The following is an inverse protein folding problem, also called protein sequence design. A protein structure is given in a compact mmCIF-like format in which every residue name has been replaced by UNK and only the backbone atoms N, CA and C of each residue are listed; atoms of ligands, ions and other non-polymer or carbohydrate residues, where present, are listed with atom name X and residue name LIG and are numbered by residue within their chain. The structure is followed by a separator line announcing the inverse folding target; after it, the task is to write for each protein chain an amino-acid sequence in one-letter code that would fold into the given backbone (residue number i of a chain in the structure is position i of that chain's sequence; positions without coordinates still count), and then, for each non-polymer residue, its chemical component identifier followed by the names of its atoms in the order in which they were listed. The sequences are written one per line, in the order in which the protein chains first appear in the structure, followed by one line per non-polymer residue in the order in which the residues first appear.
data_IF_527118760129
#
_entry.id   IF_527118760129
#
_cell.length_a   1.000
_cell.length_b   1.000
_cell.length_c   1.000
_cell.angle_alpha   90.00
_cell.angle_beta   90.00
_cell.angle_gamma   90.00
#
_symmetry.space_group_name_H-M   'P 1'
#
loop_
_entity.id
_entity.type
_entity.pdbx_description
1 polymer ?
#
# COMPACT_ATOMS: atom_id res chain seq x y z
N UNK A 1 35.50 -26.52 -33.83
CA UNK A 1 34.22 -26.48 -34.49
C UNK A 1 34.06 -24.87 -34.18
N UNK A 2 33.73 -24.32 -35.61
CA UNK A 2 33.55 -22.88 -35.49
C UNK A 2 32.21 -22.80 -35.18
N UNK A 3 31.81 -22.10 -34.35
CA UNK A 3 30.39 -22.10 -33.32
C UNK A 3 29.98 -20.23 -33.94
N UNK A 4 29.23 -20.65 -35.02
CA UNK A 4 28.27 -19.44 -35.56
C UNK A 4 26.71 -19.25 -34.64
N UNK A 5 27.03 -18.39 -33.84
CA UNK A 5 25.63 -18.44 -32.68
C UNK A 5 24.79 -17.17 -33.54
N UNK A 6 24.24 -17.39 -34.20
CA UNK A 6 23.35 -16.26 -34.92
C UNK A 6 22.50 -15.42 -33.91
N UNK A 7 23.03 -14.21 -33.73
CA UNK A 7 22.87 -12.98 -33.80
C UNK A 7 21.45 -12.25 -33.68
N UNK A 8 20.24 -12.95 -33.60
CA UNK A 8 18.62 -12.92 -33.53
C UNK A 8 18.16 -13.33 -32.54
N UNK A 9 18.71 -14.29 -31.52
CA UNK A 9 18.47 -14.97 -30.26
C UNK A 9 18.93 -13.54 -29.21
N UNK A 10 19.47 -12.18 -29.58
CA UNK A 10 19.60 -11.42 -28.64
C UNK A 10 18.55 -10.38 -28.35
N UNK A 11 17.76 -10.31 -29.38
CA UNK A 11 16.67 -9.34 -29.67
C UNK A 11 14.89 -9.71 -28.67
N UNK A 12 15.41 -11.21 -28.77
CA UNK A 12 13.77 -11.70 -28.32
C UNK A 12 14.22 -11.49 -26.73
N UNK A 13 15.33 -11.17 -26.16
CA UNK A 13 15.18 -11.19 -24.52
C UNK A 13 15.16 -9.65 -24.44
N UNK A 14 15.25 -8.71 -25.22
CA UNK A 14 14.96 -7.27 -24.81
C UNK A 14 13.62 -7.36 -24.32
N UNK A 15 12.41 -7.90 -24.88
CA UNK A 15 11.24 -7.63 -24.74
C UNK A 15 10.38 -7.93 -23.67
N UNK A 16 10.86 -9.20 -22.84
CA UNK A 16 10.50 -9.74 -21.79
C UNK A 16 11.15 -8.96 -20.65
N UNK A 17 11.42 -8.16 -20.20
CA UNK A 17 12.34 -7.51 -19.14
C UNK A 17 11.18 -6.26 -18.46
N UNK A 18 9.87 -5.76 -19.56
CA UNK A 18 9.51 -4.51 -19.25
C UNK A 18 8.13 -5.27 -18.47
N UNK A 19 8.11 -6.08 -17.87
CA UNK A 19 6.88 -6.64 -17.45
C UNK A 19 6.67 -6.85 -15.64
N UNK A 20 7.94 -6.17 -14.80
CA UNK A 20 8.14 -6.22 -14.02
C UNK A 20 8.02 -5.36 -12.99
N UNK A 21 7.40 -3.86 -13.58
CA UNK A 21 7.24 -2.60 -12.97
C UNK A 21 5.70 -2.14 -12.33
N UNK A 22 4.59 -3.55 -12.02
CA UNK A 22 3.58 -2.71 -11.31
C UNK A 22 3.43 -3.60 -10.15
N UNK A 23 4.68 -4.45 -9.33
CA UNK A 23 4.66 -4.26 -7.89
C UNK A 23 5.06 -3.10 -7.47
N UNK A 24 4.24 -1.27 -7.71
CA UNK A 24 4.59 -0.69 -6.58
C UNK A 24 4.29 -0.90 -5.26
N UNK A 25 4.84 -1.84 -4.42
CA UNK A 25 4.55 -2.21 -3.09
C UNK A 25 3.86 -0.85 -2.72
N UNK A 26 2.75 -1.46 -2.24
CA UNK A 26 1.46 -1.05 -1.39
C UNK A 26 2.52 -0.69 0.05
N UNK A 27 2.92 0.86 0.24
CA UNK A 27 4.04 1.25 0.78
C UNK A 27 3.41 0.56 2.43
N UNK A 28 3.41 -0.49 2.85
CA UNK A 28 2.81 -0.53 3.94
C UNK A 28 3.05 0.05 5.19
N UNK A 29 2.39 1.25 5.64
CA UNK A 29 2.04 2.41 6.40
C UNK A 29 1.74 2.05 7.51
N UNK A 30 2.24 1.84 9.04
CA UNK A 30 1.76 1.78 9.88
C UNK A 30 1.27 2.81 10.47
N UNK A 31 0.25 2.34 11.28
CA UNK A 31 -0.28 4.10 11.90
C UNK A 31 -0.89 3.24 13.59
N UNK A 32 -0.71 3.62 14.83
CA UNK A 32 -0.57 3.36 15.89
C UNK A 32 -0.71 4.79 16.64
N UNK A 33 -2.30 4.80 17.33
CA UNK A 33 -2.38 5.65 17.93
C UNK A 33 -4.30 5.74 18.16
N UNK A 34 -4.49 6.80 19.46
CA UNK A 34 -5.99 7.06 19.28
C UNK A 34 -6.33 7.62 18.61
N UNK A 35 -8.03 6.92 18.38
CA UNK A 35 -8.93 7.17 16.93
C UNK A 35 -9.68 8.66 17.90
N UNK A 36 -9.41 9.35 16.87
CA UNK A 36 -10.40 10.91 17.22
C UNK A 36 -11.41 10.81 16.88
N UNK A 37 -11.90 9.83 15.71
CA UNK A 37 -13.33 9.88 14.71
C UNK A 37 -12.87 8.70 13.96
N UNK A 38 -14.44 8.81 14.33
CA UNK A 38 -14.92 7.17 13.33
C UNK A 38 -16.13 7.75 12.31
N UNK A 39 -15.92 7.84 11.43
CA UNK A 39 -17.94 7.58 10.07
C UNK A 39 -17.35 6.62 9.54
N UNK A 40 -18.63 6.17 9.16
CA UNK A 40 -18.58 4.94 7.96
C UNK A 40 -17.76 5.19 6.53
N UNK A 41 -17.16 6.49 5.90
CA UNK A 41 -16.30 6.31 5.02
C UNK A 41 -14.62 6.94 5.59
N UNK A 42 -14.49 7.20 6.88
CA UNK A 42 -13.11 7.70 7.58
C UNK A 42 -12.73 7.17 8.70
N UNK A 43 -11.74 7.40 8.82
CA UNK A 43 -11.29 7.03 10.29
C UNK A 43 -10.06 8.32 10.85
N UNK A 44 -10.54 9.12 11.64
CA UNK A 44 -9.19 9.71 12.28
C UNK A 44 -8.55 9.23 13.38
N UNK A 45 -7.14 9.29 13.37
CA UNK A 45 -6.07 8.84 14.53
C UNK A 45 -5.18 9.84 15.01
N UNK A 46 -5.02 9.97 15.96
CA UNK A 46 -3.05 10.51 16.43
C UNK A 46 -2.57 10.28 15.99
N UNK A 47 -1.22 10.55 15.26
CA UNK A 47 -0.27 9.91 15.27
C UNK A 47 0.92 11.19 15.34
N UNK A 48 1.42 10.96 17.28
CA UNK A 48 2.09 12.53 17.58
C UNK A 48 1.75 13.50 17.42
N UNK A 49 1.61 14.42 17.07
CA UNK A 49 0.92 15.78 16.92
C UNK A 49 0.28 15.57 15.89
N UNK A 50 -0.09 14.86 14.66
CA UNK A 50 -0.39 15.22 13.46
C UNK A 50 -1.74 14.35 13.89
N UNK A 51 -3.41 14.79 13.15
CA UNK A 51 -4.50 13.97 12.92
C UNK A 51 -4.09 13.50 11.49
N UNK A 52 -4.37 12.06 11.37
CA UNK A 52 -4.33 11.32 10.25
C UNK A 52 -5.77 10.85 9.87
N UNK A 53 -5.89 11.37 8.96
CA UNK A 53 -7.42 10.74 8.29
C UNK A 53 -7.15 9.63 7.46
N UNK A 54 -7.85 8.95 7.85
CA UNK A 54 -7.87 7.46 6.13
C UNK A 54 -9.44 7.07 5.98
N UNK A 55 -9.56 7.06 4.61
CA UNK A 55 -10.60 6.63 3.92
C UNK A 55 -10.86 5.34 4.25
N UNK A 56 -12.30 5.09 4.39
CA UNK A 56 -12.49 3.68 4.54
C UNK A 56 -13.41 3.68 3.26
N UNK A 57 -13.15 2.11 2.97
CA UNK A 57 -13.76 1.56 1.64
C UNK A 57 -14.77 0.04 2.25
N UNK A 58 -15.54 -0.34 1.02
CA UNK A 58 -15.82 -1.97 1.55
C UNK A 58 -14.84 -3.10 1.59
N UNK A 59 -13.70 -2.34 0.89
CA UNK A 59 -12.32 -3.52 1.37
C UNK A 59 -11.93 -3.26 2.64
N UNK A 60 -12.25 -2.36 3.44
CA UNK A 60 -11.45 -1.94 4.55
C UNK A 60 -11.84 -2.92 5.48
N UNK A 61 -10.94 -3.49 6.16
CA UNK A 61 -11.34 -4.82 7.04
C UNK A 61 -11.15 -4.34 8.66
N UNK A 62 -12.28 -4.50 8.98
CA UNK A 62 -11.99 -3.89 10.99
C UNK A 62 -11.89 -5.23 11.50
N UNK A 63 -10.99 -5.30 12.75
CA UNK A 63 -11.29 -6.59 14.04
C UNK A 63 -11.05 -6.09 14.93
N UNK A 64 -12.58 -6.08 15.45
CA UNK A 64 -12.85 -5.38 17.02
C UNK A 64 -13.55 -4.17 16.70
N UNK A 65 -13.82 -3.85 18.16
CA UNK A 65 -14.51 -2.69 17.93
C UNK A 65 -13.64 -0.77 17.87
N UNK A 66 -14.18 -0.46 17.05
CA UNK A 66 -13.22 0.69 16.66
C UNK A 66 -14.24 2.51 17.53
N UNK A 67 -13.74 2.54 18.10
CA UNK A 67 -14.21 3.31 19.13
C UNK A 67 -13.68 4.86 19.31
N UNK A 68 -14.18 5.81 19.78
CA UNK A 68 -13.70 7.30 19.94
C UNK A 68 -12.92 6.92 20.76
N UNK A 69 -11.02 7.97 21.43
CA UNK A 69 -10.39 6.98 22.46
C UNK A 69 -9.50 6.30 22.63
N UNK A 70 -9.88 5.12 21.90
CA UNK A 70 -8.87 3.74 21.87
C UNK A 70 -7.97 3.81 20.87
N UNK A 71 -6.93 3.06 21.66
CA UNK A 71 -5.70 2.91 20.75
C UNK A 71 -5.97 1.90 19.38
N UNK A 72 -5.85 2.45 18.69
CA UNK A 72 -5.97 1.12 17.30
C UNK A 72 -4.94 1.31 16.61
N UNK A 73 -4.60 -0.34 15.89
CA UNK A 73 -3.31 -0.15 15.09
C UNK A 73 -4.05 -0.33 13.43
N UNK A 74 -3.80 0.42 12.83
CA UNK A 74 -3.52 0.55 11.75
C UNK A 74 -2.63 0.13 10.54
N UNK A 75 -3.22 -0.96 10.10
CA UNK A 75 -1.98 -1.96 9.27
C UNK A 75 -2.21 -1.73 7.38
N UNK A 76 -1.92 -1.48 6.79
CA UNK A 76 -1.48 -1.20 5.11
C UNK A 76 -2.55 -0.01 4.84
N UNK A 77 -1.78 1.43 5.36
CA UNK A 77 -2.68 2.28 4.91
C UNK A 77 -2.66 2.33 2.67
N UNK A 78 -3.24 2.35 2.29
CA UNK A 78 -2.90 3.49 1.35
C UNK A 78 -3.28 4.98 1.21
N UNK A 79 -1.63 5.22 1.20
CA UNK A 79 -1.81 6.46 1.68
C UNK A 79 -1.75 7.45 0.39
N UNK A 80 -2.87 7.64 -0.19
CA UNK A 80 -2.85 9.00 -0.81
C UNK A 80 -2.82 10.40 -0.91
N UNK A 81 -1.21 10.84 -0.37
CA UNK A 81 -0.70 12.36 -0.80
C UNK A 81 -1.33 12.66 -2.15
N UNK A 82 -2.13 13.98 -1.87
CA UNK A 82 -2.62 14.47 -2.65
C UNK A 82 -0.72 15.31 -3.44
#
# INVERSE_FOLDING_TARGET
MKIKLPLSLLAAASLALSSAAFAAGAKTYQVTGPVLEVNDTMIAVQKGKDRWEINRDSNTKVTGDLKVGEKVTIRRLRQRNK
#
